data_IF_678075338760
#
_entry.id   IF_678075338760
#
_cell.length_a   1.000
_cell.length_b   1.000
_cell.length_c   1.000
_cell.angle_alpha   90.00
_cell.angle_beta   90.00
_cell.angle_gamma   90.00
#
_symmetry.space_group_name_H-M   'P 1'
#
loop_
_entity.id
_entity.type
_entity.pdbx_description
1 polymer ?
#
# COMPACT_ATOMS: atom_id res chain seq x y z
N UNK A 1 -3.93 9.38 -3.87
CA UNK A 1 -4.99 9.97 -3.61
C UNK A 1 -4.96 11.62 -4.07
N UNK A 2 -4.39 12.46 -4.04
CA UNK A 2 -4.56 14.00 -4.33
C UNK A 2 -4.18 14.35 -5.68
N UNK A 3 -2.95 13.21 -6.26
CA UNK A 3 -3.33 13.60 -7.63
C UNK A 3 -4.04 13.39 -8.81
N UNK A 4 -5.44 12.05 -8.15
CA UNK A 4 -6.55 11.76 -8.84
C UNK A 4 -7.72 12.77 -8.36
N UNK A 5 -7.53 13.51 -7.62
CA UNK A 5 -8.25 14.49 -6.88
C UNK A 5 -8.58 16.02 -7.34
N UNK A 6 -7.42 16.00 -8.68
CA UNK A 6 -7.10 17.14 -9.25
C UNK A 6 -8.31 17.31 -10.55
N UNK A 7 -8.67 18.46 -11.01
CA UNK A 7 -9.36 18.90 -11.74
C UNK A 7 -9.39 18.21 -12.91
N UNK A 8 -8.16 17.83 -13.40
CA UNK A 8 -7.39 17.48 -14.59
C UNK A 8 -7.16 15.98 -15.04
N UNK A 9 -7.73 14.89 -13.77
CA UNK A 9 -7.57 13.60 -13.46
C UNK A 9 -8.80 13.37 -13.37
N UNK A 10 -9.47 13.65 -12.13
CA UNK A 10 -10.87 13.56 -11.91
C UNK A 10 -11.47 12.15 -12.02
N UNK A 11 -10.46 11.35 -10.98
CA UNK A 11 -10.79 9.88 -10.63
C UNK A 11 -11.17 9.60 -9.30
N UNK A 12 -12.25 10.05 -8.72
CA UNK A 12 -13.03 9.90 -7.02
C UNK A 12 -12.73 8.54 -6.52
N UNK A 13 -12.82 7.56 -6.77
CA UNK A 13 -12.78 6.41 -6.59
C UNK A 13 -11.57 5.73 -6.19
N UNK A 14 -10.53 6.15 -7.10
CA UNK A 14 -9.18 6.38 -7.35
C UNK A 14 -8.53 7.01 -6.56
N UNK A 15 -8.73 8.30 -6.03
CA UNK A 15 -8.63 8.80 -5.34
C UNK A 15 -9.02 8.48 -3.77
N UNK A 16 -9.99 7.85 -3.53
CA UNK A 16 -10.47 7.66 -2.48
C UNK A 16 -9.65 6.15 -1.63
N UNK A 17 -9.71 4.50 -2.84
CA UNK A 17 -9.15 4.04 -2.78
C UNK A 17 -7.46 4.10 -2.24
N UNK A 18 -6.73 4.78 -2.49
CA UNK A 18 -5.47 5.30 -2.13
C UNK A 18 -5.09 6.50 -0.97
N UNK A 19 -6.60 7.30 -0.62
CA UNK A 19 -6.77 7.93 1.05
C UNK A 19 -6.96 6.88 2.02
N UNK A 20 -7.47 5.47 1.33
CA UNK A 20 -7.32 4.74 2.56
C UNK A 20 -6.67 3.88 2.51
N UNK A 21 -5.65 3.56 1.58
CA UNK A 21 -4.20 2.66 1.99
C UNK A 21 -3.26 3.81 2.77
N UNK A 22 -3.19 4.71 2.57
CA UNK A 22 -2.97 6.40 3.48
C UNK A 22 -3.12 6.06 4.94
N UNK A 23 -4.20 5.74 5.22
CA UNK A 23 -5.07 5.53 6.46
C UNK A 23 -4.70 4.01 7.07
N UNK A 24 -4.58 3.20 6.44
CA UNK A 24 -3.85 2.18 6.66
C UNK A 24 -2.50 1.70 7.27
N UNK A 25 -1.80 1.90 6.35
CA UNK A 25 -0.70 2.49 6.45
C UNK A 25 -0.09 3.48 7.82
N UNK A 26 -1.14 4.11 8.18
CA UNK A 26 -0.94 5.30 9.31
C UNK A 26 -0.72 4.34 10.46
N UNK A 27 -2.28 3.42 10.48
CA UNK A 27 -2.41 2.52 11.52
C UNK A 27 -1.01 1.51 11.76
N UNK A 28 -0.63 0.98 10.53
CA UNK A 28 0.28 0.20 10.96
C UNK A 28 1.56 0.24 11.27
N UNK A 29 2.02 1.85 11.00
CA UNK A 29 3.13 2.50 11.82
C UNK A 29 2.55 2.79 12.96
N UNK A 30 2.03 2.67 13.50
CA UNK A 30 1.15 3.18 15.18
C UNK A 30 0.74 1.82 15.79
N UNK A 31 1.01 0.78 15.13
CA UNK A 31 0.68 -0.87 15.79
C UNK A 31 2.46 -0.70 16.49
N UNK A 32 3.24 -0.51 15.57
CA UNK A 32 4.66 -0.61 15.29
C UNK A 32 5.47 0.11 17.11
N UNK A 33 4.81 1.50 16.56
CA UNK A 33 4.79 2.08 17.99
C UNK A 33 4.55 1.83 19.10
N UNK A 34 3.42 1.27 19.27
CA UNK A 34 2.68 0.69 20.12
C UNK A 34 3.73 -0.77 20.59
N UNK A 35 3.85 -1.31 20.01
CA UNK A 35 4.96 -2.78 19.94
C UNK A 35 5.98 -2.33 20.61
N UNK A 36 6.86 -1.41 20.09
CA UNK A 36 8.09 -1.38 20.81
C UNK A 36 8.01 -0.57 21.98
N UNK A 37 6.83 0.25 21.98
CA UNK A 37 6.32 0.46 23.49
C UNK A 37 6.21 -0.67 24.51
N UNK A 38 5.66 -1.51 24.02
CA UNK A 38 4.83 -3.06 24.59
C UNK A 38 6.28 -3.78 25.23
N UNK A 39 7.18 -3.78 24.96
CA UNK A 39 8.19 -4.33 24.37
C UNK A 39 9.61 -3.66 25.00
N UNK A 40 9.40 -2.15 25.67
CA UNK A 40 10.10 -1.67 26.86
C UNK A 40 10.91 -1.11 25.72
N UNK A 41 10.74 -1.00 24.75
CA UNK A 41 11.81 -0.31 23.60
C UNK A 41 11.53 1.47 23.61
N UNK A 42 12.12 1.71 23.05
CA UNK A 42 12.35 3.21 22.74
C UNK A 42 11.97 3.66 21.22
N UNK A 43 11.09 4.66 20.84
CA UNK A 43 10.69 5.08 20.17
C UNK A 43 11.79 6.30 19.45
N UNK A 44 12.34 6.22 18.35
CA UNK A 44 13.45 7.24 17.84
C UNK A 44 13.17 7.37 16.62
N UNK A 45 12.29 8.83 16.15
CA UNK A 45 11.72 9.41 14.77
C UNK A 45 12.74 9.74 13.92
N UNK A 46 12.92 9.59 12.41
CA UNK A 46 13.57 9.85 12.25
C UNK A 46 12.15 10.57 10.26
N UNK A 47 13.51 11.72 9.87
CA UNK A 47 12.61 12.09 8.62
C UNK A 47 11.71 11.79 7.42
N UNK A 48 10.59 11.97 7.31
CA UNK A 48 10.05 11.11 6.46
C UNK A 48 10.23 11.91 4.97
N UNK A 49 10.93 10.91 4.18
CA UNK A 49 11.40 11.67 2.67
C UNK A 49 9.81 11.77 1.95
N UNK A 50 9.93 12.31 0.95
CA UNK A 50 8.82 12.65 0.44
C UNK A 50 8.81 11.69 -0.74
N UNK A 51 7.89 11.54 -1.28
CA UNK A 51 7.28 10.68 -2.54
C UNK A 51 9.00 10.89 -3.76
N UNK A 52 8.91 10.20 -4.28
CA UNK A 52 9.67 10.15 -5.28
C UNK A 52 9.40 10.64 -6.50
N UNK A 53 8.38 11.28 -7.00
CA UNK A 53 7.54 11.99 -7.64
C UNK A 53 6.14 12.82 -7.12
N UNK A 54 5.98 13.71 -8.07
CA UNK A 54 4.83 14.22 -7.69
C UNK A 54 3.54 13.87 -9.05
N UNK A 55 3.69 13.44 -10.01
CA UNK A 55 2.95 13.37 -10.72
C UNK A 55 3.09 11.74 -11.56
N UNK A 56 1.90 11.38 -11.27
CA UNK A 56 1.59 9.90 -11.06
C UNK A 56 1.13 9.18 -12.40
N UNK A 57 0.59 9.88 -13.40
CA UNK A 57 0.53 9.77 -14.94
C UNK A 57 -1.11 9.02 -14.94
N UNK A 58 -1.25 7.69 -15.05
CA UNK A 58 -2.28 6.95 -15.15
C UNK A 58 -3.18 5.84 -13.65
N UNK A 59 -4.01 5.65 -13.64
CA UNK A 59 -4.10 4.14 -12.86
C UNK A 59 -3.38 3.41 -12.45
N UNK A 60 -3.06 2.95 -14.09
CA UNK A 60 -2.30 1.66 -14.03
C UNK A 60 -0.56 2.17 -13.50
N UNK A 61 0.15 2.95 -13.78
CA UNK A 61 1.30 3.34 -13.36
C UNK A 61 1.36 3.71 -12.18
N UNK A 62 -0.44 4.49 -11.58
CA UNK A 62 0.11 4.37 -9.94
C UNK A 62 0.20 3.05 -9.12
N UNK A 63 -0.92 2.17 -9.66
CA UNK A 63 -0.89 1.18 -9.52
C UNK A 63 -0.03 0.02 -9.58
N UNK A 64 1.01 0.25 -10.00
CA UNK A 64 2.00 -0.41 -10.52
C UNK A 64 3.28 -0.11 -9.63
N UNK A 65 3.18 1.46 -9.17
CA UNK A 65 4.40 1.99 -8.89
C UNK A 65 3.73 1.32 -6.97
N UNK A 66 2.71 1.39 -6.29
CA UNK A 66 2.16 1.20 -5.41
C UNK A 66 2.49 -0.19 -4.74
N UNK A 67 1.92 -1.23 -6.38
CA UNK A 67 2.45 -2.96 -5.80
C UNK A 67 4.02 -3.01 -5.39
N UNK A 68 5.53 -2.12 -6.22
CA UNK A 68 6.49 -1.88 -6.15
C UNK A 68 6.37 -1.62 -4.58
N UNK A 69 5.90 -0.22 -4.20
CA UNK A 69 6.15 -0.09 -2.25
C UNK A 69 5.71 -1.03 -1.59
N UNK A 70 4.64 -1.81 -1.82
CA UNK A 70 4.10 -3.24 -0.97
C UNK A 70 4.94 -4.18 -1.08
N UNK A 71 5.54 -4.17 -1.88
CA UNK A 71 7.12 -5.62 -2.05
C UNK A 71 8.39 -5.16 -1.36
N UNK A 72 8.22 -3.36 -1.54
CA UNK A 72 9.43 -3.49 -0.79
C UNK A 72 9.61 -2.89 0.97
N UNK A 73 8.33 -2.71 1.07
CA UNK A 73 7.73 -2.86 2.70
C UNK A 73 7.75 -4.32 3.48
N UNK A 74 6.95 -5.56 2.42
CA UNK A 74 7.07 -6.79 2.34
C UNK A 74 8.28 -7.05 2.93
N UNK A 75 9.38 -7.03 1.67
CA UNK A 75 10.89 -7.29 1.88
C UNK A 75 11.47 -7.10 3.08
N UNK A 76 11.22 -5.68 3.66
CA UNK A 76 11.57 -5.22 5.16
C UNK A 76 11.69 -5.96 6.39
N UNK A 77 9.30 -6.35 5.96
CA UNK A 77 9.17 -7.20 6.80
C UNK A 77 9.98 -8.77 7.30
N UNK A 78 10.05 -8.89 6.22
CA UNK A 78 10.42 -10.26 6.08
C UNK A 78 12.04 -10.52 6.41
N UNK A 79 12.89 -9.40 6.20
CA UNK A 79 14.14 -8.82 6.45
C UNK A 79 14.36 -8.85 8.37
N UNK A 80 13.26 -8.25 8.80
CA UNK A 80 12.73 -7.52 10.10
C UNK A 80 12.30 -9.22 10.40
N UNK A 81 11.62 -10.32 10.05
CA UNK A 81 11.23 -11.26 11.42
C UNK A 81 12.72 -12.39 11.05
N UNK A 82 13.17 -12.62 9.74
CA UNK A 82 14.61 -13.33 9.67
C UNK A 82 15.52 -12.71 10.70
N UNK A 83 15.54 -11.38 11.18
CA UNK A 83 16.10 -10.80 12.31
C UNK A 83 15.81 -11.18 13.83
N UNK A 84 14.75 -11.25 13.59
CA UNK A 84 13.61 -11.91 15.28
C UNK A 84 13.82 -12.78 15.14
N UNK A 85 13.89 -14.12 14.29
CA UNK A 85 14.21 -15.20 14.21
C UNK A 85 15.75 -15.54 14.62
N UNK A 86 16.59 -14.96 14.21
CA UNK A 86 17.90 -14.75 14.37
C UNK A 86 18.18 -14.52 15.82
N UNK A 87 17.66 -13.86 16.27
CA UNK A 87 17.70 -13.10 17.61
C UNK A 87 16.64 -14.17 18.99
N UNK A 88 16.01 -15.43 18.38
CA UNK A 88 15.24 -15.97 18.71
C UNK A 88 14.00 -14.92 19.73
N UNK A 89 13.40 -13.96 19.19
CA UNK A 89 12.49 -13.63 19.28
C UNK A 89 10.91 -14.00 18.80
N UNK A 90 10.45 -14.82 19.43
CA UNK A 90 9.32 -15.26 18.92
C UNK A 90 8.17 -14.92 19.04
N UNK A 91 8.07 -13.79 19.95
CA UNK A 91 7.21 -12.96 20.25
C UNK A 91 6.76 -11.50 19.32
N UNK A 92 7.91 -11.54 18.23
CA UNK A 92 8.30 -10.33 17.40
C UNK A 92 7.73 -11.39 16.12
N UNK A 93 7.98 -12.41 15.68
CA UNK A 93 8.17 -13.36 14.92
C UNK A 93 6.27 -13.33 14.73
N UNK A 94 5.80 -13.98 15.73
CA UNK A 94 4.33 -13.63 16.02
C UNK A 94 3.64 -12.52 15.40
N UNK A 95 3.87 -11.35 15.87
CA UNK A 95 3.25 -9.72 15.66
C UNK A 95 3.72 -10.06 14.36
N UNK A 96 4.57 -10.05 13.87
CA UNK A 96 4.69 -9.93 12.50
C UNK A 96 4.28 -10.39 11.23
N UNK A 97 3.76 -11.62 12.02
CA UNK A 97 3.20 -12.88 10.90
C UNK A 97 1.58 -12.53 11.15
N UNK A 98 1.28 -11.87 12.28
CA UNK A 98 -0.60 -12.41 12.68
C UNK A 98 -0.80 -10.58 12.09
N UNK A 99 -0.02 -9.50 12.24
CA UNK A 99 -0.39 -8.14 11.98
C UNK A 99 -0.14 -7.63 10.87
N UNK A 100 0.94 -7.94 10.02
CA UNK A 100 1.49 -7.33 8.63
C UNK A 100 1.53 -8.74 7.49
N UNK A 101 2.06 -9.56 7.91
CA UNK A 101 2.42 -10.71 6.64
C UNK A 101 1.34 -11.42 6.04
N UNK A 102 0.32 -11.52 6.41
CA UNK A 102 -1.11 -11.83 6.02
C UNK A 102 -1.27 -10.54 5.37
N UNK A 103 -1.35 -9.37 5.81
CA UNK A 103 -2.03 -8.19 5.13
C UNK A 103 -1.20 -7.71 3.77
N UNK A 104 0.43 -8.12 3.85
CA UNK A 104 0.83 -7.65 3.00
C UNK A 104 0.72 -8.53 1.52
N UNK A 105 0.18 -9.71 2.27
CA UNK A 105 0.26 -11.00 0.88
C UNK A 105 -1.24 -10.21 0.26
N UNK A 106 -2.02 -10.07 0.99
CA UNK A 106 -3.28 -9.36 0.33
C UNK A 106 -3.17 -8.69 -0.59
N UNK A 107 -2.68 -7.74 -0.18
CA UNK A 107 -2.65 -5.96 -0.72
C UNK A 107 -1.83 -6.11 -1.88
N UNK A 108 -0.52 -6.93 -2.09
CA UNK A 108 0.19 -7.07 -3.39
C UNK A 108 -0.50 -8.21 -4.12
N UNK A 109 -1.55 -9.07 -3.79
CA UNK A 109 -2.81 -9.95 -4.69
C UNK A 109 -3.97 -8.80 -5.24
N UNK A 110 -3.92 -8.08 -4.32
CA UNK A 110 -4.98 -7.42 -4.91
C UNK A 110 -4.80 -5.63 -6.11
N UNK A 111 -3.57 -5.62 -5.76
CA UNK A 111 -3.15 -4.65 -6.85
C UNK A 111 -2.42 -5.15 -7.76
N UNK A 112 -2.04 -6.84 -7.84
CA UNK A 112 -1.80 -7.21 -8.96
C UNK A 112 -3.10 -7.83 -9.87
N UNK A 113 -4.33 -8.07 -9.29
CA UNK A 113 -5.28 -8.05 -10.33
C UNK A 113 -6.06 -6.41 -10.51
N UNK A 114 -5.75 -5.45 -10.03
CA UNK A 114 -6.19 -4.22 -10.57
C UNK A 114 -5.35 -4.07 -11.75
N UNK A 115 -3.39 -4.33 -11.74
CA UNK A 115 -2.90 -4.08 -12.49
C UNK A 115 -3.20 -4.99 -14.01
N UNK A 116 -3.77 -6.42 -13.33
CA UNK A 116 -3.88 -7.05 -14.70
C UNK A 116 -5.56 -6.73 -15.20
N UNK A 117 -6.42 -5.59 -14.76
CA UNK A 117 -7.85 -5.51 -15.43
C UNK A 117 -7.25 -4.16 -15.98
N UNK A 118 -6.64 -3.51 -15.20
CA UNK A 118 -6.67 -1.94 -16.14
C UNK A 118 -5.87 -2.34 -17.37
N UNK A 119 -5.13 -3.56 -17.73
CA UNK A 119 -4.08 -3.51 -18.73
C UNK A 119 -5.19 -4.73 -19.69
N UNK A 120 -5.98 -5.31 -19.53
CA UNK A 120 -7.05 -5.62 -19.90
C UNK A 120 -8.02 -5.17 -20.65
N UNK A 121 -8.13 -3.83 -19.87
CA UNK A 121 -9.14 -2.19 -20.48
C UNK A 121 -8.83 -1.76 -21.09
N UNK A 122 -6.97 -1.82 -21.56
CA UNK A 122 -6.54 -1.24 -22.55
C UNK A 122 -5.79 0.18 -22.04
N UNK A 123 -5.96 0.38 -20.76
CA UNK A 123 -5.07 1.76 -19.74
C UNK A 123 -3.21 1.72 -20.67
N UNK A 124 -2.34 2.70 -21.02
CA UNK A 124 -3.21 3.67 -21.11
C UNK A 124 -3.80 4.46 -22.33
N UNK A 125 -3.86 3.50 -23.13
CA UNK A 125 -4.19 3.96 -24.49
C UNK A 125 -5.79 4.16 -24.67
N UNK A 126 -6.32 3.67 -23.84
CA UNK A 126 -8.09 3.55 -23.74
C UNK A 126 -8.55 4.28 -22.31
N UNK A 127 -8.53 5.89 -22.62
CA UNK A 127 -9.16 6.27 -21.27
C UNK A 127 -10.44 5.42 -20.70
N UNK A 128 -11.22 5.22 -21.59
CA UNK A 128 -12.83 4.70 -21.37
C UNK A 128 -12.30 3.45 -20.26
N UNK A 129 -11.58 2.77 -20.32
CA UNK A 129 -10.99 1.49 -19.61
C UNK A 129 -10.44 2.03 -18.01
N UNK A 130 -10.22 3.32 -18.11
CA UNK A 130 -9.40 3.50 -16.48
C UNK A 130 -10.42 4.07 -16.11
N UNK A 131 -11.89 4.95 -16.54
CA UNK A 131 -12.74 5.22 -16.08
C UNK A 131 -13.93 4.37 -15.34
N UNK A 132 -14.14 3.36 -16.34
CA UNK A 132 -15.04 1.90 -15.98
C UNK A 132 -14.59 1.36 -14.94
N UNK A 133 -12.73 0.95 -14.70
CA UNK A 133 -11.95 0.52 -13.33
C UNK A 133 -12.73 1.47 -12.09
N UNK A 134 -12.45 2.94 -12.35
CA UNK A 134 -13.24 3.68 -11.27
C UNK A 134 -13.96 3.41 -11.21
N UNK A 135 -15.38 3.19 -11.72
CA UNK A 135 -16.63 3.03 -11.63
C UNK A 135 -17.04 1.53 -10.90
N UNK A 136 -16.15 0.64 -11.26
CA UNK A 136 -17.09 -0.45 -11.34
C UNK A 136 -16.03 -1.70 -10.59
N UNK A 137 -14.68 -0.97 -10.71
CA UNK A 137 -13.55 -2.10 -9.50
C UNK A 137 -13.14 -1.59 -8.49
N UNK A 138 -13.01 -0.25 -8.22
CA UNK A 138 -12.81 0.76 -6.69
C UNK A 138 -14.56 0.92 -6.37
N UNK A 139 -15.01 1.25 -6.73
CA UNK A 139 -16.80 1.73 -6.02
C UNK A 139 -17.14 0.76 -4.97
N UNK A 140 -17.10 1.03 -3.50
CA UNK A 140 -17.62 0.14 -2.57
C UNK A 140 -19.49 -0.07 -2.72
N UNK A 141 -19.21 -1.30 -3.23
CA UNK A 141 -20.63 -2.11 -2.46
C UNK A 141 -20.98 -1.58 -1.22
N UNK A 142 -22.18 -0.58 -1.11
CA UNK A 142 -23.03 0.14 -0.50
C UNK A 142 -23.65 -0.81 0.24
#
# INVERSE_FOLDING_TARGET
SYFFDRDDVALAHVAEFFKEQSHEEREHAEKFMKYQNKRGGRIVLQDLKKPDRNEWGNTLEAMQAALQLEKTVNQALLDLHKLASDKVDPHLCDFLESEYLEEQVKAIKQLGDYITNLKRLGVPQNGMGEYLFDKHSLEKSS
#
